data_IF_196270012070
#
_entry.id   IF_196270012070
#
_cell.length_a   1.000
_cell.length_b   1.000
_cell.length_c   1.000
_cell.angle_alpha   90.00
_cell.angle_beta   90.00
_cell.angle_gamma   90.00
#
_symmetry.space_group_name_H-M   'P 1'
#
loop_
_entity.id
_entity.type
_entity.pdbx_description
1 polymer ?
#
# COMPACT_ATOMS: atom_id res chain seq x y z
N UNK A 1 1.29 -13.59 -3.03
CA UNK A 1 1.87 -12.35 -1.59
C UNK A 1 2.02 -12.88 -0.45
N UNK A 2 2.77 -12.63 0.21
CA UNK A 2 2.84 -13.03 1.83
C UNK A 2 2.20 -11.87 2.76
N UNK A 3 1.88 -11.61 3.76
CA UNK A 3 1.12 -10.59 4.80
C UNK A 3 2.02 -10.63 6.18
N UNK A 4 2.46 -9.92 6.66
CA UNK A 4 2.93 -9.52 8.21
C UNK A 4 1.97 -8.47 8.72
N UNK A 5 1.52 -8.86 9.71
CA UNK A 5 0.45 -7.95 10.89
C UNK A 5 0.53 -8.13 12.40
N UNK A 6 0.44 -7.49 13.10
CA UNK A 6 0.15 -7.68 14.56
C UNK A 6 -0.36 -8.79 14.72
N UNK A 7 0.52 -10.06 15.15
CA UNK A 7 0.18 -11.30 15.45
C UNK A 7 0.83 -12.41 14.20
N UNK A 8 1.69 -12.18 13.38
CA UNK A 8 2.52 -12.85 12.19
C UNK A 8 1.89 -12.83 11.21
N UNK A 9 2.12 -14.25 10.49
CA UNK A 9 2.17 -14.51 8.94
C UNK A 9 0.44 -14.67 8.91
N UNK A 10 -0.28 -14.21 8.36
CA UNK A 10 -1.88 -14.33 8.09
C UNK A 10 -2.37 -14.72 6.73
N UNK A 11 -2.77 -15.36 6.16
CA UNK A 11 -3.16 -15.41 4.77
C UNK A 11 -4.35 -14.22 4.52
N UNK A 12 -4.12 -12.90 3.85
CA UNK A 12 -4.92 -12.15 4.34
C UNK A 12 -6.03 -12.13 2.24
N UNK A 13 -7.75 -12.63 3.04
CA UNK A 13 -8.32 -12.16 2.17
C UNK A 13 -8.43 -11.05 2.12
N UNK A 14 -8.02 -10.72 0.38
CA UNK A 14 -8.95 -9.48 -0.36
C UNK A 14 -10.29 -9.33 -0.20
N UNK A 15 -11.31 -9.48 0.65
CA UNK A 15 -12.49 -9.18 1.04
C UNK A 15 -13.32 -8.08 0.39
N UNK A 16 -12.76 -7.38 -0.44
CA UNK A 16 -14.14 -6.95 -1.00
C UNK A 16 -13.90 -6.50 -2.55
N UNK A 17 -13.98 -7.29 -3.69
CA UNK A 17 -13.64 -6.93 -5.22
C UNK A 17 -14.08 -5.24 -5.19
N UNK A 18 -14.79 -4.71 -4.32
CA UNK A 18 -15.63 -3.62 -4.71
C UNK A 18 -15.70 -2.02 -4.06
N UNK A 19 -14.35 -1.93 -2.55
CA UNK A 19 -14.01 -1.45 -1.77
C UNK A 19 -13.07 -0.38 -2.44
N UNK A 20 -12.94 1.05 -2.05
CA UNK A 20 -12.27 1.48 -2.55
C UNK A 20 -10.52 1.41 -1.62
N UNK A 21 -9.86 1.41 -2.47
CA UNK A 21 -8.52 0.89 -1.85
C UNK A 21 -7.22 2.21 -2.67
N UNK A 22 -6.34 2.47 -0.97
CA UNK A 22 -5.25 2.90 -1.31
C UNK A 22 -3.99 2.78 -1.23
N UNK A 23 -3.47 2.05 -2.52
CA UNK A 23 -2.62 1.04 -3.13
C UNK A 23 -1.21 1.91 -2.06
N UNK A 24 0.21 1.38 -1.48
CA UNK A 24 1.33 2.36 -1.35
C UNK A 24 1.71 1.13 -1.58
N UNK A 25 2.56 1.28 -2.37
CA UNK A 25 3.75 0.13 -3.55
C UNK A 25 5.17 0.63 -3.08
N UNK A 26 6.01 0.06 -2.82
CA UNK A 26 7.34 -0.41 -2.69
C UNK A 26 7.51 -1.15 -4.04
N UNK A 27 8.32 -0.67 -4.99
CA UNK A 27 9.15 -1.67 -6.15
C UNK A 27 10.35 -2.18 -5.51
N UNK A 28 10.94 -3.04 -6.68
CA UNK A 28 12.28 -3.40 -6.74
C UNK A 28 13.68 -1.90 -7.35
N UNK A 29 13.12 -1.21 -7.09
CA UNK A 29 14.36 -0.08 -7.48
C UNK A 29 15.05 0.71 -6.44
N UNK A 30 14.61 0.87 -5.53
CA UNK A 30 14.79 1.22 -4.28
C UNK A 30 15.49 0.40 -2.60
N UNK A 31 16.19 0.90 -2.12
CA UNK A 31 16.53 0.00 -1.50
C UNK A 31 15.48 -0.21 -0.49
N UNK A 32 15.63 -1.54 0.12
CA UNK A 32 14.57 -2.44 0.55
C UNK A 32 14.51 -1.92 2.11
N UNK A 33 16.06 -1.91 3.11
CA UNK A 33 15.52 -1.61 4.34
C UNK A 33 15.12 -0.06 4.54
N UNK A 34 15.92 0.98 4.11
CA UNK A 34 15.46 2.11 3.88
C UNK A 34 14.04 2.36 3.80
N UNK A 35 13.36 1.60 2.98
CA UNK A 35 11.49 2.03 2.82
C UNK A 35 10.81 1.28 4.08
N UNK A 36 11.23 0.20 4.37
CA UNK A 36 10.47 -0.86 6.00
C UNK A 36 10.94 0.03 6.96
N UNK A 37 12.01 0.89 7.23
CA UNK A 37 12.21 1.98 8.55
C UNK A 37 11.69 3.19 8.56
N UNK A 38 10.66 3.11 6.83
CA UNK A 38 10.04 4.49 7.25
C UNK A 38 8.42 3.85 7.13
N UNK A 39 8.09 2.73 7.14
CA UNK A 39 6.89 2.09 6.97
C UNK A 39 5.84 2.32 8.48
N UNK A 40 6.14 3.01 9.44
CA UNK A 40 6.15 3.56 10.49
C UNK A 40 4.95 5.05 9.69
N UNK A 41 5.45 6.08 8.75
CA UNK A 41 4.94 6.94 8.40
C UNK A 41 3.24 6.93 7.91
N UNK A 42 2.99 5.65 7.69
CA UNK A 42 1.73 5.26 7.29
C UNK A 42 0.74 4.81 8.23
N UNK A 43 1.37 4.42 9.36
CA UNK A 43 -0.08 4.58 11.09
C UNK A 43 -1.14 5.71 10.70
N UNK A 44 -0.72 6.87 10.47
CA UNK A 44 -1.92 7.72 10.11
C UNK A 44 -2.77 7.63 8.96
N UNK A 45 -2.41 7.42 8.29
CA UNK A 45 -3.50 6.77 7.09
C UNK A 45 -3.79 5.34 7.29
N UNK A 46 -3.50 4.14 8.05
CA UNK A 46 -4.28 3.62 8.15
C UNK A 46 -5.27 3.70 9.50
N UNK A 47 -4.80 4.70 10.32
CA UNK A 47 -5.40 4.98 11.28
C UNK A 47 -7.00 5.50 10.74
N UNK A 48 -6.82 6.70 9.73
CA UNK A 48 -8.21 7.38 9.08
C UNK A 48 -8.84 6.28 8.69
N UNK A 49 -8.25 5.33 7.65
CA UNK A 49 -8.87 4.42 6.97
C UNK A 49 -10.21 3.75 7.98
N UNK A 50 -9.21 3.31 9.07
CA UNK A 50 -10.03 2.22 10.26
C UNK A 50 -11.16 3.20 10.63
N UNK A 51 -11.28 4.03 11.09
CA UNK A 51 -12.03 5.24 11.49
C UNK A 51 -12.95 5.90 10.42
N UNK A 52 -12.50 6.65 9.81
CA UNK A 52 -13.60 6.54 8.59
C UNK A 52 -14.30 5.49 7.94
N UNK A 53 -13.84 4.67 7.48
CA UNK A 53 -14.75 3.55 7.32
C UNK A 53 -14.69 3.17 5.43
N UNK A 54 -14.10 4.43 4.78
CA UNK A 54 -14.38 4.83 3.23
C UNK A 54 -13.54 4.25 2.57
N UNK A 55 -12.46 3.42 2.61
CA UNK A 55 -11.25 3.34 1.97
C UNK A 55 -10.64 2.01 2.60
N UNK A 56 -9.46 1.33 2.01
CA UNK A 56 -8.68 0.28 2.54
C UNK A 56 -7.84 0.85 2.42
N UNK A 57 -6.34 0.50 3.21
CA UNK A 57 -5.10 0.92 2.63
C UNK A 57 -4.39 -0.72 2.66
N UNK A 58 -3.77 -0.79 1.39
CA UNK A 58 -2.82 -1.82 1.00
C UNK A 58 -1.39 -1.60 0.64
N UNK A 59 -0.55 -1.62 2.01
CA UNK A 59 0.96 -1.91 1.41
C UNK A 59 1.53 -2.80 1.23
N UNK A 60 2.44 -2.30 -0.60
CA UNK A 60 2.66 -3.77 -1.45
C UNK A 60 4.37 -3.65 -1.47
N UNK A 61 4.91 -4.90 -1.21
CA UNK A 61 6.29 -4.34 -1.10
C UNK A 61 7.08 -5.76 -2.28
N UNK A 62 7.54 -5.46 -3.43
CA UNK A 62 7.92 -5.84 -4.48
C UNK A 62 9.53 -5.75 -3.98
N UNK A 63 10.00 -6.85 -3.17
CA UNK A 63 11.83 -6.73 -3.12
C UNK A 63 12.32 -7.54 -4.48
N UNK A 64 13.83 -6.97 -5.02
CA UNK A 64 14.04 -7.88 -5.18
C UNK A 64 14.62 -9.24 -5.02
N UNK A 65 14.65 -10.64 -5.98
CA UNK A 65 15.00 -11.88 -5.12
C UNK A 65 15.93 -12.20 -4.50
N UNK A 66 17.04 -11.61 -4.60
CA UNK A 66 18.17 -11.37 -3.75
C UNK A 66 18.14 -10.68 -2.43
N UNK A 67 17.04 -10.06 -2.18
CA UNK A 67 16.65 -8.91 -0.77
C UNK A 67 15.80 -9.44 -0.15
N UNK A 68 14.44 -10.60 -0.61
CA UNK A 68 13.70 -10.93 -0.41
C UNK A 68 13.87 -11.71 1.07
N UNK A 69 15.15 -12.55 1.64
CA UNK A 69 15.03 -13.13 3.24
C UNK A 69 15.41 -11.79 3.45
N UNK A 70 16.15 -10.72 3.70
CA UNK A 70 16.29 -9.77 4.68
C UNK A 70 15.11 -8.94 4.63
N UNK A 71 13.97 -8.73 3.94
CA UNK A 71 12.96 -7.86 3.80
C UNK A 71 12.06 -8.32 4.42
N UNK A 72 12.16 -10.25 4.26
CA UNK A 72 11.09 -11.06 5.43
C UNK A 72 11.66 -10.76 7.10
N UNK A 73 12.69 -10.78 7.21
CA UNK A 73 13.45 -10.78 8.63
C UNK A 73 13.44 -9.49 8.92
N UNK A 74 13.39 -8.27 8.12
CA UNK A 74 13.12 -6.97 8.78
C UNK A 74 11.65 -6.62 9.14
N UNK A 75 10.66 -7.72 8.55
CA UNK A 75 9.57 -7.22 8.54
C UNK A 75 8.72 -8.34 10.10
N UNK A 76 9.74 -9.27 9.86
CA UNK A 76 8.78 -10.25 11.20
C UNK A 76 9.40 -9.87 12.25
N UNK A 77 10.41 -8.74 12.57
CA UNK A 77 10.75 -8.27 13.73
C UNK A 77 10.39 -6.73 14.36
N UNK A 78 9.48 -6.17 13.11
CA UNK A 78 8.82 -4.91 12.77
C UNK A 78 7.18 -5.14 14.08
N UNK A 79 6.55 -4.25 14.12
CA UNK A 79 5.54 -4.06 15.18
C UNK A 79 4.50 -3.31 14.47
N UNK A 80 4.06 -3.15 13.40
CA UNK A 80 2.87 -2.84 12.63
C UNK A 80 2.16 -3.06 13.23
N UNK A 81 1.01 -1.90 13.16
CA UNK A 81 -0.30 -1.99 13.69
C UNK A 81 -1.17 -2.48 12.74
N UNK A 82 -0.45 -2.71 11.31
CA UNK A 82 -1.38 -2.58 9.99
C UNK A 82 -0.48 -3.94 8.96
N UNK A 83 -1.36 -4.46 8.20
CA UNK A 83 -0.81 -5.38 7.34
C UNK A 83 0.42 -4.92 5.74
N UNK A 84 1.59 -5.47 6.03
CA UNK A 84 2.01 -5.44 4.71
C UNK A 84 2.28 -6.27 4.30
N UNK A 85 2.24 -6.38 2.41
CA UNK A 85 1.98 -7.41 1.73
C UNK A 85 3.49 -7.78 1.01
N UNK A 86 3.75 -8.95 0.74
CA UNK A 86 5.41 -9.28 -0.16
C UNK A 86 4.93 -10.15 -1.13
N UNK A 87 5.07 -8.76 -2.08
CA UNK A 87 5.09 -9.71 -4.14
C UNK A 87 6.44 -10.57 -4.27
N UNK A 88 6.60 -11.92 -3.38
CA UNK A 88 7.48 -13.18 -3.24
C UNK A 88 8.18 -13.82 -5.12
N UNK A 89 6.40 -13.11 -5.80
CA UNK A 89 7.09 -13.99 -7.11
C UNK A 89 7.22 -13.09 -8.33
N UNK A 90 6.96 -11.78 -7.80
CA UNK A 90 7.00 -10.90 -8.66
C UNK A 90 5.88 -10.65 -9.28
N UNK A 91 4.51 -11.25 -9.00
CA UNK A 91 3.01 -11.62 -9.59
C UNK A 91 2.41 -10.02 -9.79
N UNK A 92 2.55 -9.34 -8.52
CA UNK A 92 2.24 -7.88 -8.56
C UNK A 92 2.76 -7.04 -9.69
N UNK A 93 4.03 -7.14 -9.72
CA UNK A 93 4.74 -5.79 -10.63
C UNK A 93 4.50 -6.61 -12.19
N UNK A 94 4.48 -7.34 -12.87
CA UNK A 94 4.34 -8.56 -13.67
C UNK A 94 2.58 -8.19 -14.38
N UNK A 95 1.77 -8.05 -13.58
CA UNK A 95 0.20 -8.00 -13.84
C UNK A 95 0.16 -6.52 -14.04
N UNK A 96 0.73 -5.36 -12.90
CA UNK A 96 0.59 -4.04 -13.14
C UNK A 96 1.75 -3.62 -13.93
N UNK A 97 2.01 -3.97 -15.10
CA UNK A 97 2.88 -3.40 -15.18
C UNK A 97 3.01 -2.12 -16.37
N UNK A 98 1.67 -1.48 -15.96
CA UNK A 98 1.38 -0.12 -16.63
C UNK A 98 1.14 0.80 -15.56
N UNK A 99 1.75 0.69 -14.44
CA UNK A 99 2.92 1.37 -13.21
C UNK A 99 4.04 2.04 -13.79
N UNK A 100 3.78 3.04 -13.94
CA UNK A 100 5.51 3.83 -14.06
C UNK A 100 6.31 3.44 -13.25
N UNK A 101 7.45 3.25 -13.42
CA UNK A 101 8.91 2.72 -12.70
C UNK A 101 8.97 4.35 -11.12
N UNK A 102 8.31 5.81 -12.14
CA UNK A 102 8.58 6.54 -11.16
C UNK A 102 8.12 6.35 -9.87
N UNK A 103 8.34 6.54 -9.17
CA UNK A 103 7.85 6.11 -7.31
C UNK A 103 6.97 7.23 -7.32
N UNK A 104 6.48 8.42 -7.69
CA UNK A 104 5.45 9.47 -7.81
C UNK A 104 4.17 8.42 -8.29
N UNK A 105 4.09 7.66 -8.82
CA UNK A 105 2.82 7.04 -9.23
C UNK A 105 3.04 5.46 -8.53
N UNK A 106 3.67 5.30 -7.60
CA UNK A 106 3.58 4.45 -6.59
C UNK A 106 2.63 4.34 -5.03
N UNK A 107 1.96 5.68 -5.24
CA UNK A 107 0.80 5.74 -4.23
C UNK A 107 -0.36 6.48 -5.09
N UNK A 108 -1.57 4.92 -4.74
CA UNK A 108 -2.54 5.53 -5.81
C UNK A 108 -4.04 4.88 -4.95
N UNK A 109 -4.84 5.85 -5.27
CA UNK A 109 -6.19 5.14 -5.27
C UNK A 109 -6.94 4.39 -6.24
N UNK A 110 -7.87 3.54 -5.53
CA UNK A 110 -8.53 2.75 -6.92
C UNK A 110 -9.86 2.58 -6.23
N UNK A 111 -11.02 3.11 -7.86
CA UNK A 111 -12.06 2.80 -6.92
C UNK A 111 -12.86 1.50 -6.94
N UNK A 112 -14.12 1.29 -6.71
CA UNK A 112 -14.61 0.17 -6.32
C UNK A 112 -14.26 -0.50 -7.81
N UNK A 113 -14.75 -0.49 -8.97
CA UNK A 113 -14.25 -0.72 -10.47
C UNK A 113 -12.94 -1.40 -10.37
N UNK A 114 -11.71 -0.93 -9.91
CA UNK A 114 -10.24 -1.01 -10.19
C UNK A 114 -9.94 -0.04 -11.01
N UNK A 115 -10.13 0.69 -11.35
CA UNK A 115 -9.22 1.96 -12.06
C UNK A 115 -9.17 3.07 -10.89
N UNK A 116 -7.61 3.26 -10.92
CA UNK A 116 -7.09 4.87 -10.62
C UNK A 116 -8.11 5.76 -10.57
N UNK A 117 -8.43 6.33 -9.39
CA UNK A 117 -9.35 7.85 -9.52
C UNK A 117 -8.51 8.97 -8.85
N UNK A 118 -6.79 8.60 -7.79
CA UNK A 118 -6.19 9.53 -7.50
C UNK A 118 -4.59 9.21 -7.33
N UNK A 119 -3.76 9.36 -7.67
CA UNK A 119 -2.38 9.21 -7.82
C UNK A 119 -1.57 10.28 -6.91
N UNK A 120 -0.58 10.42 -5.82
CA UNK A 120 0.09 10.87 -4.98
C UNK A 120 0.20 10.12 -3.40
N UNK A 121 1.34 10.13 -2.81
CA UNK A 121 1.07 10.24 -1.32
C UNK A 121 0.12 11.16 -0.23
N UNK A 122 -0.98 11.08 0.12
CA UNK A 122 -1.96 11.72 0.70
C UNK A 122 -1.25 12.30 1.81
N UNK A 123 -0.01 11.44 2.62
CA UNK A 123 0.91 12.70 3.60
C UNK A 123 2.62 12.88 3.25
N UNK A 124 2.22 13.48 1.84
CA UNK A 124 3.49 13.94 1.48
C UNK A 124 3.09 15.56 1.44
N UNK A 125 2.10 15.90 1.53
CA UNK A 125 1.86 17.39 1.72
C UNK A 125 0.48 17.37 1.85
N UNK A 126 0.09 18.85 2.79
CA UNK A 126 -1.67 19.35 2.68
C UNK A 126 -2.44 19.38 1.56
N UNK A 127 -1.79 19.96 1.02
CA UNK A 127 -1.92 20.05 -0.25
C UNK A 127 -2.77 18.50 -1.59
N UNK A 128 -2.04 17.67 -1.09
CA UNK A 128 -2.22 16.38 -1.72
C UNK A 128 -3.27 15.82 -0.62
N UNK A 129 -3.27 16.05 0.67
CA UNK A 129 -4.16 15.37 1.53
C UNK A 129 -5.84 15.82 1.74
N UNK A 130 -5.78 17.82 1.02
CA UNK A 130 -7.24 18.21 0.27
C UNK A 130 -7.48 17.31 -0.70
N UNK A 131 -6.82 17.15 -1.17
CA UNK A 131 -7.09 16.75 -2.95
C UNK A 131 -7.66 15.05 -2.35
N UNK A 132 -6.75 14.83 -1.79
CA UNK A 132 -7.42 13.07 -1.87
C UNK A 132 -9.20 12.77 -1.09
N UNK A 133 -8.65 14.04 0.11
CA UNK A 133 -9.85 13.88 0.42
C UNK A 133 -11.30 14.00 -0.15
N UNK A 134 -11.08 15.52 -1.15
CA UNK A 134 -12.65 15.41 -2.18
C UNK A 134 -12.59 14.52 -3.07
N UNK A 135 -11.72 13.67 -3.76
CA UNK A 135 -11.95 12.52 -4.39
C UNK A 135 -12.52 11.50 -3.87
N UNK A 136 -12.13 11.12 -2.47
CA UNK A 136 -13.00 10.29 -1.52
C UNK A 136 -14.03 11.06 -0.89
N UNK A 137 -14.63 12.07 -1.16
CA UNK A 137 -15.80 12.51 -0.84
C UNK A 137 -16.70 11.96 -2.19
N UNK A 138 -16.16 12.32 -3.08
CA UNK A 138 -17.24 11.88 -4.34
C UNK A 138 -16.96 11.00 -4.89
N UNK A 139 -15.99 9.51 -4.15
CA UNK A 139 -16.05 8.47 -4.42
C UNK A 139 -17.60 7.62 -3.83
N UNK A 140 -17.91 8.45 -2.02
CA UNK A 140 -18.79 8.05 -1.87
C UNK A 140 -20.13 8.22 -2.37
N UNK A 141 -20.53 9.33 -3.39
CA UNK A 141 -21.89 9.85 -4.22
C UNK A 141 -21.83 9.02 -5.39
N UNK A 142 -21.27 8.11 -5.64
CA UNK A 142 -21.49 6.70 -6.41
C UNK A 142 -21.96 5.90 -6.31
#
# INVERSE_FOLDING_TARGET
MEVYDEGGFRMAVLDSLNSVKMIIYYDSTDCSSCRISHLIELEPLYRDAAEEGHYDVVTIFSPRSEELEDVRLQLAVQDFSFPVYVDTYGSFARENAGIPEDERFHSFLIGGDGRPVFVGNPLGSEKLQDIFQNVLADTKNN
#
